data_IF_869072312573
#
_entry.id   IF_869072312573
#
_cell.length_a   1.000
_cell.length_b   1.000
_cell.length_c   1.000
_cell.angle_alpha   90.00
_cell.angle_beta   90.00
_cell.angle_gamma   90.00
#
_symmetry.space_group_name_H-M   'P 1'
#
loop_
_entity.id
_entity.type
_entity.pdbx_description
1 polymer ?
#
# COMPACT_ATOMS: atom_id res chain seq x y z
N UNK A 1 44.90 29.16 50.39
CA UNK A 1 44.98 28.71 49.54
C UNK A 1 44.21 27.71 49.13
N UNK A 2 43.48 26.82 50.03
CA UNK A 2 42.88 25.32 49.95
C UNK A 2 41.55 24.69 49.91
N UNK A 3 41.04 25.58 50.85
CA UNK A 3 39.67 26.18 50.93
C UNK A 3 38.69 26.28 49.85
N UNK A 4 38.93 27.44 48.90
CA UNK A 4 38.35 28.37 47.93
C UNK A 4 38.27 27.26 46.54
N UNK A 5 39.54 26.22 46.30
CA UNK A 5 39.31 25.82 45.25
C UNK A 5 38.64 24.09 45.51
N UNK A 6 38.39 23.51 46.66
CA UNK A 6 37.64 22.38 47.02
C UNK A 6 35.83 23.09 46.79
N UNK A 7 35.90 24.44 47.25
CA UNK A 7 34.01 24.93 47.39
C UNK A 7 34.42 24.71 45.91
N UNK A 8 35.00 25.47 45.02
CA UNK A 8 34.71 25.78 43.60
C UNK A 8 34.41 24.11 42.67
N UNK A 9 35.58 23.17 42.86
CA UNK A 9 35.23 22.11 42.42
C UNK A 9 33.74 21.51 42.78
N UNK A 10 33.13 21.66 44.36
CA UNK A 10 32.01 20.87 44.45
C UNK A 10 31.05 21.62 43.89
N UNK A 11 31.14 22.70 43.75
CA UNK A 11 29.93 24.05 42.91
C UNK A 11 30.15 23.23 41.53
N UNK A 12 31.27 23.18 40.92
CA UNK A 12 30.88 22.29 39.22
C UNK A 12 30.86 21.12 39.06
N UNK A 13 30.58 20.27 40.22
CA UNK A 13 30.11 18.46 40.43
C UNK A 13 28.88 19.04 40.04
N UNK A 14 28.20 20.04 41.34
CA UNK A 14 26.95 19.81 41.14
C UNK A 14 26.40 20.44 40.54
N UNK A 15 26.89 21.53 39.32
CA UNK A 15 26.32 21.85 38.46
C UNK A 15 25.62 20.80 36.73
N UNK A 16 27.24 20.34 37.35
CA UNK A 16 27.04 18.90 35.51
C UNK A 16 26.35 18.02 36.72
N UNK A 17 25.65 17.66 37.73
CA UNK A 17 24.67 16.50 38.32
C UNK A 17 23.65 17.12 37.92
N UNK A 18 23.34 18.21 37.71
CA UNK A 18 21.72 19.03 37.71
C UNK A 18 21.55 19.53 35.95
N UNK A 19 22.43 19.77 34.93
CA UNK A 19 22.19 19.33 33.87
C UNK A 19 21.02 18.43 33.36
N UNK A 20 20.27 18.42 33.27
CA UNK A 20 18.75 17.73 32.90
C UNK A 20 19.12 17.58 31.76
N UNK A 21 18.93 16.37 30.76
CA UNK A 21 19.79 15.94 29.54
C UNK A 21 18.77 17.08 28.80
N UNK A 22 19.20 17.66 27.85
CA UNK A 22 18.30 18.79 26.92
C UNK A 22 17.34 17.66 26.63
N UNK A 23 16.14 17.54 26.40
CA UNK A 23 14.90 16.80 25.94
C UNK A 23 14.73 16.52 24.97
N UNK A 24 15.43 17.91 23.72
CA UNK A 24 15.57 17.93 22.61
C UNK A 24 17.18 17.56 22.38
N UNK A 25 17.69 16.51 21.24
CA UNK A 25 18.68 16.53 20.56
C UNK A 25 18.29 16.92 18.94
N UNK A 26 19.61 17.37 18.57
CA UNK A 26 19.58 17.54 16.93
C UNK A 26 20.80 17.45 16.57
N UNK A 27 20.42 16.63 15.31
CA UNK A 27 21.59 16.51 14.32
C UNK A 27 21.68 17.24 13.43
N UNK A 28 20.99 18.27 13.66
CA UNK A 28 20.94 19.30 12.69
C UNK A 28 19.66 19.39 11.13
N UNK A 29 19.54 17.78 11.35
CA UNK A 29 18.38 17.42 9.64
C UNK A 29 17.30 16.88 10.87
N UNK A 30 17.49 16.45 12.04
CA UNK A 30 16.15 16.28 12.55
C UNK A 30 16.30 16.53 13.88
N UNK A 31 15.14 16.93 14.86
CA UNK A 31 15.07 16.97 16.67
C UNK A 31 14.55 15.87 17.02
N UNK A 32 15.07 15.14 18.08
CA UNK A 32 14.64 14.05 18.21
C UNK A 32 15.17 13.34 19.43
N UNK A 33 14.23 12.50 20.06
CA UNK A 33 14.49 12.54 21.85
C UNK A 33 15.23 10.57 21.76
N UNK A 34 15.97 10.73 22.96
CA UNK A 34 16.52 9.40 23.10
C UNK A 34 16.11 8.55 24.40
N UNK A 35 15.74 7.42 24.41
CA UNK A 35 15.57 6.54 25.41
C UNK A 35 16.67 5.96 25.76
N UNK A 36 17.24 5.88 27.06
CA UNK A 36 18.79 5.63 27.10
C UNK A 36 18.18 3.96 27.30
N UNK A 37 17.16 3.84 28.30
CA UNK A 37 16.93 2.56 28.56
C UNK A 37 16.92 1.25 27.46
N UNK A 38 15.74 1.63 26.27
CA UNK A 38 15.14 0.98 25.37
C UNK A 38 16.85 0.88 24.10
N UNK A 39 17.73 2.33 24.10
CA UNK A 39 18.19 2.27 22.64
C UNK A 39 17.07 2.78 21.69
N UNK A 40 16.43 3.66 21.97
CA UNK A 40 15.17 4.08 21.07
C UNK A 40 15.34 5.76 21.07
N UNK A 41 15.25 5.82 19.75
CA UNK A 41 14.96 7.15 19.38
C UNK A 41 13.46 7.64 18.42
N UNK A 42 12.86 8.59 18.74
CA UNK A 42 11.84 9.42 18.46
C UNK A 42 12.22 10.83 17.85
N UNK A 43 11.84 10.45 16.59
CA UNK A 43 11.78 12.03 15.79
C UNK A 43 10.88 12.77 15.96
N UNK A 44 10.78 14.15 16.53
CA UNK A 44 9.53 14.94 16.88
C UNK A 44 9.76 15.89 16.05
N UNK A 45 10.43 15.80 14.63
CA UNK A 45 10.12 16.94 13.53
C UNK A 45 11.54 17.57 12.95
N UNK A 46 11.52 18.36 11.89
CA UNK A 46 12.52 19.11 11.02
C UNK A 46 13.43 19.26 12.05
N UNK A 47 14.89 19.88 11.64
CA UNK A 47 16.04 20.39 11.99
C UNK A 47 16.09 21.60 11.56
N UNK A 48 17.07 22.35 11.82
CA UNK A 48 17.45 23.95 11.09
C UNK A 48 17.75 23.69 10.34
N UNK A 49 18.59 22.31 9.45
CA UNK A 49 19.23 22.51 7.99
C UNK A 49 18.15 21.68 7.14
N UNK A 50 16.84 21.41 7.51
CA UNK A 50 16.50 20.73 6.58
C UNK A 50 15.42 22.06 6.30
N UNK A 51 15.55 23.42 6.36
CA UNK A 51 14.29 24.36 6.23
C UNK A 51 14.47 24.64 4.76
N UNK A 52 15.48 24.45 3.80
CA UNK A 52 15.32 24.22 2.46
C UNK A 52 15.38 22.91 1.85
N UNK A 53 15.33 21.78 2.69
CA UNK A 53 15.84 20.56 1.99
C UNK A 53 14.29 20.05 1.26
N UNK A 54 14.79 20.08 -0.17
CA UNK A 54 13.53 19.01 -0.43
C UNK A 54 13.65 17.18 -0.80
N UNK A 55 14.48 16.82 0.16
CA UNK A 55 14.33 15.52 0.64
C UNK A 55 15.33 15.11 1.27
N UNK A 56 14.41 14.24 2.17
CA UNK A 56 15.43 13.81 3.81
C UNK A 56 15.18 12.67 3.67
N UNK A 57 16.45 11.75 4.03
CA UNK A 57 16.29 10.27 5.07
C UNK A 57 16.27 10.01 6.39
N UNK A 58 15.47 9.59 6.62
CA UNK A 58 14.94 9.31 7.95
C UNK A 58 15.89 7.96 8.57
N UNK A 59 17.25 7.98 9.05
CA UNK A 59 18.37 7.18 9.35
C UNK A 59 17.76 6.13 9.95
N UNK A 60 18.62 4.84 10.23
CA UNK A 60 18.00 3.89 11.17
C UNK A 60 18.38 4.08 12.53
N UNK A 61 19.03 4.68 12.91
CA UNK A 61 19.94 5.25 14.21
C UNK A 61 20.38 6.45 14.20
N UNK A 62 20.78 7.25 15.99
CA UNK A 62 21.21 8.11 16.25
C UNK A 62 22.30 7.52 17.25
N UNK A 63 23.80 8.59 16.56
CA UNK A 63 24.78 8.05 17.94
C UNK A 63 24.81 8.98 18.57
N UNK A 64 24.71 8.91 20.12
CA UNK A 64 25.42 9.55 20.99
C UNK A 64 26.31 9.29 22.30
N UNK A 65 27.29 9.17 22.77
CA UNK A 65 28.10 8.43 23.52
C UNK A 65 28.34 7.53 23.35
N UNK A 66 28.33 7.34 21.83
CA UNK A 66 29.57 6.05 21.90
C UNK A 66 28.21 4.69 21.57
N UNK A 67 26.49 4.85 21.97
CA UNK A 67 25.94 4.58 21.59
C UNK A 67 24.83 4.57 20.34
N UNK A 68 24.17 3.73 19.85
CA UNK A 68 23.16 3.55 18.53
C UNK A 68 21.82 3.50 19.05
N UNK A 69 21.08 4.74 19.19
CA UNK A 69 19.96 4.81 19.32
C UNK A 69 18.92 4.78 17.95
N UNK A 70 18.41 3.37 17.88
CA UNK A 70 17.07 3.10 16.80
C UNK A 70 16.39 3.92 16.36
N UNK A 71 16.38 4.04 15.49
CA UNK A 71 14.64 5.11 15.20
C UNK A 71 13.19 4.63 15.31
N UNK A 72 12.64 4.30 16.02
CA UNK A 72 11.52 3.46 16.38
C UNK A 72 10.27 4.31 15.80
N UNK A 73 10.43 6.17 16.33
CA UNK A 73 9.09 6.19 15.52
C UNK A 73 9.41 7.85 15.18
N UNK A 74 8.09 7.72 13.97
CA UNK A 74 8.54 9.30 13.67
C UNK A 74 7.12 10.29 14.60
N UNK A 75 7.18 10.95 15.45
CA UNK A 75 5.58 11.68 16.26
C UNK A 75 4.68 12.24 15.63
N UNK A 76 3.49 12.17 16.38
CA UNK A 76 2.81 13.45 15.83
C UNK A 76 2.88 14.51 15.46
N UNK A 77 2.75 14.80 14.37
CA UNK A 77 3.04 16.09 13.08
C UNK A 77 4.71 16.77 13.42
N UNK A 78 5.03 15.20 13.42
CA UNK A 78 6.82 15.46 13.66
C UNK A 78 7.29 16.44 12.19
N UNK A 79 6.19 16.08 10.94
CA UNK A 79 7.03 16.55 9.29
C UNK A 79 5.99 17.21 9.08
N UNK A 80 4.83 17.63 9.93
CA UNK A 80 3.80 18.43 9.40
C UNK A 80 3.85 19.52 8.55
N UNK A 81 3.28 20.13 7.27
CA UNK A 81 2.71 21.08 6.57
C UNK A 81 4.89 21.46 6.22
N UNK A 82 5.36 20.93 6.08
CA UNK A 82 6.78 20.60 5.24
C UNK A 82 6.85 21.16 4.02
N UNK A 83 7.98 21.77 3.68
CA UNK A 83 8.34 21.38 2.48
C UNK A 83 9.12 20.42 1.25
N UNK A 84 8.79 19.42 2.09
CA UNK A 84 9.62 18.21 1.84
C UNK A 84 8.98 17.43 0.61
N UNK A 85 9.72 16.92 -0.09
CA UNK A 85 8.69 16.32 -1.56
C UNK A 85 9.17 15.05 -1.81
N UNK A 86 10.48 14.43 -0.96
CA UNK A 86 10.73 13.41 -1.03
C UNK A 86 11.55 12.91 0.41
N UNK A 87 10.72 11.63 1.10
CA UNK A 87 11.01 11.27 2.40
C UNK A 87 11.56 9.51 1.86
N UNK A 88 12.67 9.48 2.50
CA UNK A 88 13.40 7.89 2.36
C UNK A 88 13.63 7.12 3.95
N UNK A 89 12.89 6.32 3.89
CA UNK A 89 13.04 5.72 5.34
C UNK A 89 13.96 4.43 5.27
N UNK A 90 14.99 4.64 5.51
CA UNK A 90 16.49 3.69 5.85
C UNK A 90 16.17 2.43 5.79
N UNK A 91 16.84 1.58 5.23
CA UNK A 91 17.19 0.36 6.39
C UNK A 91 16.97 -0.09 7.71
N UNK A 92 16.19 -0.70 8.45
CA UNK A 92 16.33 -0.63 9.77
C UNK A 92 15.89 -2.06 10.31
N UNK A 93 16.89 -2.45 11.46
CA UNK A 93 16.27 -3.71 12.19
C UNK A 93 15.17 -3.43 13.17
N UNK A 94 14.75 -2.52 13.17
CA UNK A 94 13.71 -1.75 13.63
C UNK A 94 12.49 -1.60 13.06
N UNK A 95 11.46 -1.55 14.04
CA UNK A 95 10.16 -1.30 13.17
C UNK A 95 10.03 0.46 13.45
N UNK A 96 9.73 1.11 12.57
CA UNK A 96 9.71 2.49 12.38
C UNK A 96 8.21 2.87 12.71
N UNK A 97 7.77 3.36 13.64
CA UNK A 97 6.18 3.79 13.92
C UNK A 97 5.95 5.06 13.15
N UNK A 98 4.90 5.59 11.73
CA UNK A 98 4.83 6.87 11.83
C UNK A 98 3.30 6.90 12.23
N UNK A 99 3.42 7.54 13.71
CA UNK A 99 2.06 8.49 14.16
C UNK A 99 0.83 9.20 13.46
N UNK A 100 -0.24 9.43 14.15
CA UNK A 100 -0.63 10.25 14.16
C UNK A 100 -0.57 11.17 12.82
N UNK A 101 -1.35 11.73 11.87
CA UNK A 101 -0.78 13.70 10.96
C UNK A 101 0.86 13.61 11.36
N UNK A 102 1.97 12.75 11.36
CA UNK A 102 3.37 12.64 11.14
C UNK A 102 3.86 13.27 9.80
N UNK A 103 2.88 13.47 8.78
CA UNK A 103 3.25 14.02 8.06
C UNK A 103 1.78 15.37 7.45
N UNK A 104 1.14 15.26 8.38
CA UNK A 104 0.13 16.22 8.12
C UNK A 104 0.03 17.66 7.02
N UNK A 105 -1.15 17.56 6.21
CA UNK A 105 -1.23 18.58 5.26
C UNK A 105 0.50 18.88 4.52
N UNK A 106 1.47 17.95 4.27
CA UNK A 106 2.47 18.05 3.36
C UNK A 106 1.46 18.41 1.73
N UNK A 107 1.30 18.79 1.09
CA UNK A 107 0.62 19.42 -0.41
C UNK A 107 1.96 19.07 -1.29
N UNK A 108 3.32 19.44 -0.90
CA UNK A 108 4.57 19.07 -1.55
C UNK A 108 4.58 17.76 -1.90
N UNK A 109 4.83 16.82 -0.93
CA UNK A 109 5.08 15.01 -0.54
C UNK A 109 4.31 14.55 -1.92
N UNK A 110 5.24 14.34 -2.46
CA UNK A 110 4.97 13.54 -4.05
C UNK A 110 5.42 12.14 -3.81
N UNK A 111 6.68 12.07 -2.96
CA UNK A 111 7.32 10.22 -3.33
C UNK A 111 7.66 10.09 -1.36
N UNK A 112 7.51 8.62 -1.50
CA UNK A 112 8.12 7.77 -0.02
C UNK A 112 8.73 6.88 -0.53
N UNK A 113 10.43 6.38 0.16
CA UNK A 113 11.20 5.57 -0.62
C UNK A 113 11.72 5.25 0.63
N UNK A 114 10.60 3.60 0.76
CA UNK A 114 10.60 2.67 1.84
C UNK A 114 11.53 1.60 1.91
N UNK A 115 13.15 1.87 2.15
CA UNK A 115 13.90 0.63 2.28
C UNK A 115 13.36 -0.30 3.39
N UNK A 116 13.45 0.12 4.87
CA UNK A 116 12.46 -0.06 5.72
C UNK A 116 11.25 -0.99 5.63
N UNK A 117 11.70 -2.50 5.80
CA UNK A 117 10.70 -3.30 5.62
C UNK A 117 9.44 -3.69 7.14
N UNK A 118 10.11 -3.09 7.54
CA UNK A 118 9.56 -3.07 9.19
C UNK A 118 8.55 -1.42 9.42
N UNK A 119 8.75 -0.64 8.36
CA UNK A 119 7.96 0.57 8.56
C UNK A 119 6.43 0.23 8.35
N UNK A 120 6.17 1.02 9.82
CA UNK A 120 4.05 0.88 9.77
C UNK A 120 4.01 2.27 9.81
N UNK A 121 2.61 2.01 9.18
CA UNK A 121 2.00 3.50 9.24
C UNK A 121 0.67 3.48 9.55
N UNK A 122 0.18 4.34 10.57
CA UNK A 122 -1.01 4.62 11.30
C UNK A 122 -1.60 4.95 10.63
N UNK A 123 -3.34 5.24 10.72
CA UNK A 123 -3.94 5.44 10.07
C UNK A 123 -3.78 7.47 9.88
N UNK A 124 -3.95 8.31 9.12
CA UNK A 124 -4.45 9.41 9.45
C UNK A 124 -2.78 10.11 9.12
N UNK A 125 -1.89 9.35 9.28
CA UNK A 125 0.00 9.98 9.05
C UNK A 125 0.19 10.73 7.87
N UNK A 126 -0.69 10.42 6.90
CA UNK A 126 -0.87 11.18 5.36
C UNK A 126 -1.89 11.82 5.18
N UNK A 127 -3.02 12.47 6.60
CA UNK A 127 -3.91 13.26 5.97
C UNK A 127 -3.70 14.51 5.48
N UNK A 128 -4.26 14.35 4.43
CA UNK A 128 -4.41 16.27 3.63
C UNK A 128 -2.78 16.04 2.45
N UNK A 129 -2.23 15.19 2.81
CA UNK A 129 -1.75 15.53 1.65
C UNK A 129 -1.76 15.15 0.41
N UNK A 130 -1.39 15.08 -0.87
CA UNK A 130 -1.63 14.68 -1.97
C UNK A 130 -1.81 13.34 -2.82
N UNK A 131 -1.71 12.83 -3.90
CA UNK A 131 -1.30 11.65 -4.09
C UNK A 131 0.31 11.37 -4.21
N UNK A 132 0.32 10.55 -2.57
CA UNK A 132 2.08 10.01 -2.25
C UNK A 132 2.33 8.55 -3.22
N UNK A 133 3.60 8.61 -4.24
CA UNK A 133 3.83 8.11 -4.81
C UNK A 133 4.75 6.76 -3.95
N UNK A 134 4.56 5.89 -3.34
CA UNK A 134 5.29 4.72 -2.86
C UNK A 134 6.29 3.96 -3.27
N UNK A 135 7.29 3.88 -3.32
CA UNK A 135 8.48 2.89 -3.82
C UNK A 135 9.52 2.33 -2.99
N UNK A 136 10.63 1.28 -3.71
CA UNK A 136 11.52 0.89 -2.41
C UNK A 136 11.07 -0.53 -1.89
N UNK A 137 12.35 -1.48 -1.23
CA UNK A 137 12.38 -2.55 -1.21
C UNK A 137 11.40 -2.99 0.38
N UNK A 138 11.19 -2.03 0.78
CA UNK A 138 10.19 -2.17 1.87
C UNK A 138 8.48 -2.29 1.41
N UNK A 139 8.24 -1.99 0.22
CA UNK A 139 6.64 -2.21 0.11
C UNK A 139 5.71 -3.23 -0.11
N UNK A 140 6.43 -4.60 -0.17
CA UNK A 140 5.93 -5.79 0.11
C UNK A 140 5.15 -5.75 0.76
N UNK A 141 5.99 -5.42 1.88
CA UNK A 141 5.94 -5.86 3.53
C UNK A 141 4.86 -4.37 4.10
N UNK A 142 4.64 -3.27 3.77
CA UNK A 142 4.05 -2.55 3.96
C UNK A 142 2.64 -2.72 3.36
N UNK A 143 2.82 -2.75 2.38
CA UNK A 143 0.89 -3.34 1.50
C UNK A 143 0.77 -4.46 2.45
N UNK A 144 1.36 -5.67 2.63
CA UNK A 144 0.92 -6.77 2.93
C UNK A 144 0.49 -6.63 4.85
N UNK A 145 1.00 -5.42 5.55
CA UNK A 145 0.47 -4.93 6.72
C UNK A 145 -0.94 -4.54 6.32
N UNK A 146 -0.48 -2.82 5.95
CA UNK A 146 -1.92 -2.75 5.65
C UNK A 146 -3.06 -2.92 5.53
N UNK A 147 -3.11 -4.02 3.89
CA UNK A 147 -4.03 -4.79 3.49
C UNK A 147 -4.48 -5.94 4.56
N UNK A 148 -3.62 -6.52 5.62
CA UNK A 148 -4.22 -7.51 6.50
C UNK A 148 -5.08 -6.61 7.74
N UNK A 149 -4.32 -5.36 7.89
CA UNK A 149 -5.22 -4.18 9.37
C UNK A 149 -6.46 -4.09 8.48
N UNK A 150 -6.86 -3.84 6.74
CA UNK A 150 -7.89 -3.14 6.20
C UNK A 150 -8.65 -4.48 6.53
N UNK A 151 -8.54 -5.36 6.19
CA UNK A 151 -9.65 -7.17 6.03
C UNK A 151 -9.84 -7.30 7.10
N UNK A 152 -8.84 -7.37 8.88
CA UNK A 152 -9.68 -7.76 9.58
C UNK A 152 -10.73 -6.29 10.17
N UNK A 153 -10.16 -5.06 9.62
CA UNK A 153 -11.41 -4.27 10.22
C UNK A 153 -13.07 -4.38 9.32
N UNK A 154 -12.82 -4.93 8.04
CA UNK A 154 -14.24 -5.05 7.74
C UNK A 154 -14.64 -6.75 7.46
N UNK A 155 -14.00 -7.60 8.50
CA UNK A 155 -14.37 -9.01 8.78
C UNK A 155 -14.31 -9.40 7.71
N UNK A 156 -13.35 -9.38 7.17
CA UNK A 156 -13.18 -10.15 5.94
C UNK A 156 -11.83 -11.24 6.40
N UNK A 157 -11.55 -12.26 5.65
CA UNK A 157 -10.27 -13.15 5.91
C UNK A 157 -9.31 -13.05 5.95
N UNK A 158 -7.88 -13.41 6.31
CA UNK A 158 -6.80 -13.49 6.02
C UNK A 158 -6.17 -14.55 5.74
N UNK A 159 -5.62 -14.89 4.78
CA UNK A 159 -4.95 -15.77 5.12
C UNK A 159 -5.37 -17.40 4.25
N UNK A 160 -6.77 -17.63 4.49
CA UNK A 160 -7.98 -18.48 3.63
C UNK A 160 -6.56 -19.81 3.40
N UNK A 161 -6.86 -20.61 3.19
CA UNK A 161 -6.14 -21.89 2.77
C UNK A 161 -6.84 -22.26 1.29
N UNK A 162 -8.07 -22.55 1.68
CA UNK A 162 -9.32 -23.59 0.73
C UNK A 162 -10.02 -22.73 -0.26
N UNK A 163 -9.31 -21.59 -0.55
CA UNK A 163 -10.03 -20.79 -1.50
C UNK A 163 -10.19 -21.20 -2.74
N UNK A 164 -8.94 -22.13 -3.22
CA UNK A 164 -8.20 -22.67 -4.50
C UNK A 164 -8.67 -24.04 -3.78
N UNK A 165 -9.53 -24.24 -3.57
CA UNK A 165 -9.42 -25.77 -3.41
C UNK A 165 -10.56 -26.42 -4.47
N UNK A 166 -10.68 -27.35 -5.55
CA UNK A 166 -11.31 -27.69 -6.21
C UNK A 166 -12.83 -28.35 -6.08
N UNK A 167 -14.05 -27.11 -5.58
CA UNK A 167 -15.22 -28.25 -4.27
C UNK A 167 -16.05 -26.69 -4.81
N UNK A 168 -16.99 -27.38 -4.46
CA UNK A 168 -18.47 -26.05 -4.79
C UNK A 168 -18.59 -25.27 -3.35
N UNK A 169 -18.26 -25.72 -2.44
CA UNK A 169 -18.55 -24.76 -1.08
C UNK A 169 -17.17 -23.77 -1.16
N UNK A 170 -16.06 -24.39 -1.74
CA UNK A 170 -14.81 -23.69 -1.38
C UNK A 170 -15.05 -21.90 -2.72
N UNK A 171 -15.49 -23.00 -3.37
CA UNK A 171 -15.99 -22.03 -4.63
C UNK A 171 -16.60 -21.04 -4.50
N UNK A 172 -17.97 -21.17 -3.87
CA UNK A 172 -18.95 -20.14 -3.58
C UNK A 172 -18.96 -19.18 -2.34
N UNK A 173 -17.90 -19.78 -1.68
CA UNK A 173 -17.32 -18.87 -0.15
C UNK A 173 -16.24 -18.02 -1.46
N UNK A 174 -15.34 -18.48 -2.05
CA UNK A 174 -14.45 -17.24 -2.63
C UNK A 174 -15.40 -16.40 -3.57
N UNK A 175 -16.33 -16.99 -4.16
CA UNK A 175 -17.23 -16.16 -4.99
C UNK A 175 -17.96 -14.89 -3.84
N UNK A 176 -18.73 -15.34 -3.11
CA UNK A 176 -19.24 -14.83 -1.78
C UNK A 176 -18.37 -13.47 -1.23
N UNK A 177 -17.12 -13.71 -0.72
CA UNK A 177 -16.51 -13.00 -0.46
C UNK A 177 -15.14 -12.19 -1.14
N UNK A 178 -14.96 -12.34 -2.55
CA UNK A 178 -14.19 -11.46 -3.20
C UNK A 178 -15.26 -11.07 -3.80
N UNK A 179 -16.74 -10.91 -3.87
CA UNK A 179 -17.86 -9.69 -4.06
C UNK A 179 -18.05 -9.10 -2.86
N UNK A 180 -18.05 -9.32 -1.47
CA UNK A 180 -17.95 -8.70 -0.48
C UNK A 180 -16.59 -7.44 0.13
N UNK A 181 -15.64 -8.34 -0.79
CA UNK A 181 -14.60 -7.25 -0.91
C UNK A 181 -14.50 -6.13 -2.41
N UNK A 182 -15.02 -6.46 -2.93
CA UNK A 182 -15.61 -5.40 -4.07
C UNK A 182 -16.03 -4.17 -3.66
N UNK A 183 -17.08 -4.52 -3.29
CA UNK A 183 -18.48 -3.31 -2.61
C UNK A 183 -17.56 -2.55 -1.34
N UNK A 184 -16.27 -3.27 -0.62
CA UNK A 184 -15.73 -2.92 0.85
C UNK A 184 -14.75 -1.77 0.21
N UNK A 185 -14.08 -2.39 -1.27
CA UNK A 185 -13.21 -1.49 -1.91
C UNK A 185 -13.80 0.16 -2.36
N UNK A 186 -14.98 -0.41 -2.91
CA UNK A 186 -16.10 1.20 -3.60
C UNK A 186 -16.40 1.98 -2.42
N UNK A 187 -16.56 1.31 -1.25
CA UNK A 187 -17.18 2.28 -0.22
C UNK A 187 -15.64 3.12 0.20
N UNK A 188 -14.95 2.51 0.44
CA UNK A 188 -13.58 3.08 0.60
C UNK A 188 -12.91 4.14 -0.16
N UNK A 189 -13.16 4.27 -1.70
CA UNK A 189 -12.48 5.31 -2.16
C UNK A 189 -13.29 6.06 -2.56
N UNK A 190 -12.90 7.34 -3.03
CA UNK A 190 -13.31 8.59 -2.46
C UNK A 190 -13.72 8.37 -3.97
N UNK A 191 -14.49 9.18 -4.89
CA UNK A 191 -15.25 8.93 -6.05
C UNK A 191 -14.18 10.27 -6.80
N UNK A 192 -13.20 10.66 -6.36
CA UNK A 192 -12.80 11.76 -7.14
C UNK A 192 -11.39 10.74 -8.10
N UNK A 193 -11.08 11.38 -8.77
CA UNK A 193 -9.77 10.89 -9.71
C UNK A 193 -8.72 11.10 -9.25
N UNK A 194 -8.12 10.16 -8.80
CA UNK A 194 -6.86 10.46 -7.56
C UNK A 194 -5.94 9.88 -8.81
N UNK A 195 -4.82 10.39 -9.34
CA UNK A 195 -3.27 10.65 -9.53
C UNK A 195 -2.34 9.47 -8.66
N UNK A 196 -3.09 8.87 -7.85
CA UNK A 196 -2.16 7.31 -7.18
C UNK A 196 -1.39 6.90 -8.23
N UNK A 197 -1.52 6.48 -9.79
CA UNK A 197 -0.64 5.59 -10.38
C UNK A 197 -0.62 4.33 -10.53
N UNK A 198 -1.96 4.11 -9.91
CA UNK A 198 -2.06 2.29 -9.40
C UNK A 198 -0.96 2.07 -8.16
N UNK A 199 -0.37 2.97 -7.76
CA UNK A 199 0.44 2.71 -6.23
C UNK A 199 -0.62 1.66 -5.41
N UNK A 200 -0.58 0.51 -4.62
CA UNK A 200 -1.22 -0.36 -4.12
C UNK A 200 -1.10 0.67 -2.51
N UNK A 201 0.27 0.54 -1.70
CA UNK A 201 0.31 1.55 -0.87
C UNK A 201 -0.09 2.70 -0.93
N UNK A 202 -0.11 4.17 -1.71
CA UNK A 202 -0.49 4.81 -1.86
C UNK A 202 -2.38 5.07 -1.68
N UNK A 203 -2.98 4.14 -2.91
CA UNK A 203 -4.16 3.69 -2.40
C UNK A 203 -4.82 3.14 -0.75
N UNK A 204 -4.21 2.11 -0.24
CA UNK A 204 -4.39 2.13 0.97
C UNK A 204 -4.08 3.17 2.07
N UNK A 205 -3.33 3.94 1.76
CA UNK A 205 -3.33 5.39 2.85
C UNK A 205 -3.77 6.53 2.57
N UNK A 206 -4.17 6.59 1.38
CA UNK A 206 -5.22 8.27 0.43
C UNK A 206 -6.56 8.09 -0.02
N UNK A 207 -6.71 6.70 -0.05
CA UNK A 207 -8.28 6.10 -0.45
C UNK A 207 -8.63 6.68 -1.72
N UNK A 208 -7.34 7.12 -2.69
CA UNK A 208 -7.43 7.56 -4.36
C UNK A 208 -6.92 6.34 -4.88
N UNK A 209 -7.60 6.00 -6.09
CA UNK A 209 -7.32 5.14 -7.40
C UNK A 209 -7.92 5.63 -9.00
N UNK A 210 -6.94 4.97 -9.41
CA UNK A 210 -7.74 5.24 -10.69
C UNK A 210 -7.83 3.70 -11.58
N UNK A 211 -8.87 3.74 -12.47
CA UNK A 211 -9.21 2.43 -12.96
C UNK A 211 -8.28 1.44 -13.29
N UNK A 212 -7.13 1.56 -13.05
CA UNK A 212 -5.88 0.50 -13.01
C UNK A 212 -5.87 -0.13 -11.00
N UNK A 213 -5.48 0.47 -10.32
CA UNK A 213 -5.23 0.96 -8.89
C UNK A 213 -6.48 0.43 -8.42
N UNK A 214 -7.99 0.49 -8.91
CA UNK A 214 -9.19 -0.39 -8.17
C UNK A 214 -8.41 -1.63 -8.38
N UNK A 215 -8.31 -2.33 -9.40
CA UNK A 215 -8.55 -3.71 -9.88
C UNK A 215 -6.82 -4.32 -8.94
N UNK A 216 -5.51 -3.53 -9.21
CA UNK A 216 -4.05 -4.19 -8.50
C UNK A 216 -4.62 -4.00 -6.93
N UNK A 217 -5.68 -3.13 -6.64
CA UNK A 217 -5.86 -3.04 -4.75
C UNK A 217 -6.76 -4.12 -4.80
N UNK A 218 -7.63 -4.61 -5.48
CA UNK A 218 -8.59 -6.31 -5.60
C UNK A 218 -7.64 -7.32 -5.56
N UNK A 219 -6.92 -7.33 -6.33
CA UNK A 219 -5.49 -7.95 -6.51
C UNK A 219 -5.17 -8.53 -5.57
N UNK A 220 -4.78 -7.67 -5.22
CA UNK A 220 -3.63 -7.68 -3.46
C UNK A 220 -4.17 -8.04 -2.27
N UNK A 221 -5.51 -7.25 -2.07
CA UNK A 221 -6.32 -7.37 -0.68
C UNK A 221 -6.91 -9.00 -1.32
N UNK A 222 -7.39 -9.29 -2.18
CA UNK A 222 -8.05 -10.95 -2.34
C UNK A 222 -6.65 -11.98 -2.29
N UNK A 223 -5.70 -11.60 -2.48
CA UNK A 223 -4.26 -12.54 -2.36
C UNK A 223 -4.01 -12.74 -0.88
N UNK A 224 -4.04 -11.47 -0.05
CA UNK A 224 -3.84 -11.18 1.06
C UNK A 224 -5.54 -11.89 2.01
N UNK A 225 -6.21 -12.17 1.74
CA UNK A 225 -7.30 -12.98 2.00
C UNK A 225 -7.28 -14.61 1.76
N UNK A 226 -6.16 -14.93 0.90
CA UNK A 226 -5.25 -16.27 0.62
C UNK A 226 -6.13 -16.56 -1.16
N UNK A 227 -6.40 -15.89 -1.96
CA UNK A 227 -6.60 -16.38 -3.49
C UNK A 227 -5.08 -16.21 -4.01
N UNK A 228 -4.98 -18.01 -4.39
CA UNK A 228 -3.51 -17.67 -5.26
C UNK A 228 -3.18 -16.72 -6.50
N UNK A 229 -1.99 -15.89 -6.26
CA UNK A 229 -1.53 -14.81 -7.09
C UNK A 229 -1.80 -14.85 -9.07
N UNK A 230 -1.42 -16.54 -8.80
CA UNK A 230 -2.12 -16.81 -9.61
C UNK A 230 -3.90 -17.10 -10.61
N UNK A 231 -4.48 -16.86 -9.51
CA UNK A 231 -5.74 -17.33 -9.72
C UNK A 231 -6.50 -15.90 -9.60
N UNK A 232 -5.91 -14.96 -9.27
CA UNK A 232 -6.73 -13.55 -9.82
C UNK A 232 -5.73 -12.80 -10.31
N UNK A 233 -5.82 -11.94 -11.58
CA UNK A 233 -4.87 -11.41 -12.97
C UNK A 233 -5.44 -9.97 -12.44
N UNK A 234 -4.29 -9.06 -13.10
CA UNK A 234 -5.16 -7.16 -13.43
C UNK A 234 -5.11 -7.23 -14.79
N UNK A 235 -5.95 -7.54 -15.52
CA UNK A 235 -6.16 -6.78 -17.06
C UNK A 235 -6.43 -6.00 -17.55
N UNK A 236 -6.09 -5.09 -18.69
CA UNK A 236 -6.66 -4.54 -20.06
C UNK A 236 -6.86 -4.78 -21.21
N UNK A 237 -7.77 -3.85 -21.79
CA UNK A 237 -7.61 -3.80 -23.12
C UNK A 237 -6.69 -2.96 -24.29
N UNK A 238 -5.13 -2.96 -22.98
CA UNK A 238 -4.51 -1.94 -23.81
C UNK A 238 -4.51 -0.90 -24.04
N UNK A 239 -5.91 0.14 -23.92
CA UNK A 239 -6.11 1.41 -23.49
C UNK A 239 -6.80 1.93 -22.44
N UNK A 240 -7.37 1.49 -21.97
CA UNK A 240 -7.83 2.59 -21.13
C UNK A 240 -9.01 1.86 -19.82
N UNK A 241 -9.00 0.56 -19.89
CA UNK A 241 -10.09 0.22 -19.40
C UNK A 241 -9.35 -1.47 -18.82
N UNK A 242 -9.21 -1.22 -17.43
CA UNK A 242 -8.73 -2.29 -16.39
C UNK A 242 -10.10 -3.32 -16.15
N UNK A 243 -9.42 -4.17 -15.36
CA UNK A 243 -10.73 -5.72 -15.03
C UNK A 243 -9.62 -6.92 -14.29
N UNK A 244 -10.39 -7.61 -13.40
CA UNK A 244 -9.94 -7.88 -12.55
C UNK A 244 -10.05 -9.65 -13.41
N UNK A 245 -9.14 -10.29 -13.67
CA UNK A 245 -9.33 -11.70 -13.95
C UNK A 245 -9.29 -12.60 -13.11
N UNK A 246 -10.08 -13.38 -12.87
CA UNK A 246 -10.52 -14.25 -11.52
C UNK A 246 -10.82 -16.22 -12.07
N UNK A 247 -9.93 -16.80 -11.63
CA UNK A 247 -10.20 -18.36 -11.65
C UNK A 247 -10.54 -19.10 -10.66
N UNK A 248 -11.61 -19.66 -10.75
CA UNK A 248 -12.31 -20.85 -10.13
C UNK A 248 -12.02 -21.84 -10.53
N UNK A 249 -11.65 -22.89 -9.72
CA UNK A 249 -11.45 -24.32 -9.88
C UNK A 249 -12.72 -25.07 -9.73
N UNK A 250 -13.01 -26.26 -10.80
CA UNK A 250 -14.24 -26.74 -10.65
C UNK A 250 -14.18 -28.00 -10.01
N UNK A 251 -13.26 -28.63 -11.19
CA UNK A 251 -12.45 -30.16 -10.60
C UNK A 251 -11.23 -30.05 -11.35
N UNK A 252 -10.45 -31.26 -11.57
CA UNK A 252 -8.98 -31.51 -11.60
C UNK A 252 -9.10 -31.09 -13.20
N UNK A 253 -9.67 -31.27 -13.84
CA UNK A 253 -9.85 -30.85 -15.59
C UNK A 253 -10.68 -29.78 -15.97
N UNK A 254 -11.79 -29.34 -15.16
CA UNK A 254 -12.25 -27.63 -15.50
C UNK A 254 -12.31 -26.64 -14.45
N UNK A 255 -11.38 -25.64 -15.01
CA UNK A 255 -10.96 -24.50 -14.69
C UNK A 255 -11.90 -22.87 -15.23
N UNK A 256 -12.02 -22.35 -14.66
CA UNK A 256 -13.35 -21.36 -15.13
C UNK A 256 -12.92 -20.29 -15.10
N UNK A 257 -12.11 -19.26 -16.15
CA UNK A 257 -11.86 -18.00 -16.00
C UNK A 257 -12.86 -16.61 -16.06
N UNK A 258 -13.11 -16.13 -15.03
CA UNK A 258 -14.73 -15.21 -15.47
C UNK A 258 -13.44 -13.48 -15.65
N UNK A 259 -14.39 -12.70 -15.53
CA UNK A 259 -14.15 -11.32 -15.79
C UNK A 259 -14.84 -10.46 -14.79
N UNK A 260 -14.40 -9.65 -13.92
CA UNK A 260 -14.47 -9.19 -12.60
C UNK A 260 -14.19 -7.53 -12.95
N UNK A 261 -15.23 -6.54 -13.40
CA UNK A 261 -14.73 -5.25 -13.12
C UNK A 261 -15.72 -4.67 -11.68
N UNK A 262 -14.97 -3.83 -10.97
CA UNK A 262 -15.12 -3.32 -9.87
C UNK A 262 -15.68 -1.98 -9.68
N UNK A 263 -14.77 -1.23 -10.69
CA UNK A 263 -14.90 0.26 -10.84
C UNK A 263 -16.12 0.48 -11.71
N UNK A 264 -16.89 0.03 -12.28
CA UNK A 264 -18.05 0.44 -13.64
C UNK A 264 -19.15 -0.31 -12.76
N UNK A 265 -19.27 -1.44 -11.80
CA UNK A 265 -19.77 -1.87 -12.08
C UNK A 265 -20.94 -1.34 -10.87
N UNK A 266 -22.26 -1.60 -11.21
CA UNK A 266 -23.47 -0.90 -10.15
C UNK A 266 -23.81 -1.40 -9.26
N UNK A 267 -23.23 -1.64 -7.90
CA UNK A 267 -23.76 -2.09 -6.89
C UNK A 267 -24.74 -1.73 -5.77
N UNK A 268 -25.70 -0.45 -6.64
CA UNK A 268 -26.69 -0.54 -6.26
C UNK A 268 -27.92 -0.78 -6.78
N UNK A 269 -27.75 -1.73 -7.94
CA UNK A 269 -28.41 -2.51 -8.55
C UNK A 269 -29.09 -4.26 -7.71
N UNK A 270 -28.28 -4.16 -6.92
CA UNK A 270 -28.58 -5.48 -5.82
C UNK A 270 -28.21 -5.58 -4.09
N UNK A 271 -29.26 -5.39 -3.64
CA UNK A 271 -29.09 -4.83 -2.33
C UNK A 271 -29.09 -6.33 -1.45
N UNK A 272 -29.03 -7.44 -2.12
CA UNK A 272 -28.79 -9.00 -1.69
C UNK A 272 -28.00 -9.29 -0.99
N UNK A 273 -27.99 -10.31 0.11
CA UNK A 273 -26.17 -10.71 0.85
C UNK A 273 -25.59 -11.59 -0.29
N UNK A 274 -25.87 -12.29 -0.93
CA UNK A 274 -25.21 -12.97 -1.89
C UNK A 274 -24.75 -12.18 -3.20
N UNK A 275 -24.09 -12.52 -4.18
CA UNK A 275 -23.66 -12.04 -5.11
C UNK A 275 -24.19 -12.39 -6.34
N UNK A 276 -24.31 -10.81 -7.35
CA UNK A 276 -25.32 -11.34 -8.67
C UNK A 276 -24.80 -12.08 -9.33
N UNK A 277 -24.98 -12.47 -10.42
CA UNK A 277 -24.99 -13.22 -11.45
C UNK A 277 -24.55 -12.92 -12.59
N UNK A 278 -24.80 -11.49 -12.50
CA UNK A 278 -23.79 -10.63 -13.76
C UNK A 278 -22.47 -9.76 -12.82
N UNK A 279 -22.12 -10.47 -11.76
CA UNK A 279 -20.78 -9.70 -11.30
C UNK A 279 -19.59 -10.51 -11.82
N UNK A 280 -19.67 -11.67 -12.25
CA UNK A 280 -18.66 -12.58 -12.54
C UNK A 280 -18.86 -13.14 -14.35
N UNK A 281 -18.08 -12.49 -15.19
CA UNK A 281 -18.30 -12.36 -16.38
C UNK A 281 -17.77 -13.54 -16.97
N UNK A 282 -18.51 -14.27 -17.89
CA UNK A 282 -17.57 -14.86 -19.70
C UNK A 282 -17.22 -13.41 -19.96
N UNK A 283 -16.54 -13.99 -21.36
CA UNK A 283 -16.08 -13.30 -22.39
C UNK A 283 -17.39 -12.29 -22.87
N UNK A 284 -18.33 -12.95 -23.55
CA UNK A 284 -19.26 -12.90 -24.16
C UNK A 284 -20.11 -11.88 -23.09
N UNK A 285 -20.21 -12.15 -22.27
CA UNK A 285 -20.64 -11.01 -20.88
C UNK A 285 -20.17 -9.68 -21.35
N UNK A 286 -18.79 -10.17 -21.11
CA UNK A 286 -18.02 -8.82 -20.52
C UNK A 286 -17.25 -8.08 -21.21
N UNK A 287 -17.57 -8.64 -22.85
CA UNK A 287 -17.96 -7.71 -24.07
C UNK A 287 -18.87 -6.54 -24.20
N UNK A 288 -20.23 -7.20 -23.74
CA UNK A 288 -21.45 -6.67 -23.72
C UNK A 288 -21.11 -5.67 -22.51
N UNK A 289 -20.64 -5.81 -21.53
CA UNK A 289 -20.27 -4.75 -20.70
C UNK A 289 -19.28 -3.72 -20.55
N UNK A 290 -18.07 -4.09 -21.28
CA UNK A 290 -17.46 -2.85 -21.78
C UNK A 290 -17.88 -2.24 -22.75
N UNK A 291 -18.82 -2.90 -23.76
CA UNK A 291 -19.62 -1.50 -24.93
C UNK A 291 -20.17 -0.58 -24.03
N UNK A 292 -20.80 -1.22 -23.22
CA UNK A 292 -22.09 -0.47 -22.61
C UNK A 292 -21.05 0.75 -21.74
N UNK A 293 -20.10 0.42 -20.84
CA UNK A 293 -19.95 0.69 -19.52
C UNK A 293 -18.49 1.68 -19.99
N UNK A 294 -17.57 0.87 -20.74
CA UNK A 294 -16.36 1.77 -20.85
C UNK A 294 -16.20 3.08 -21.30
N UNK A 295 -15.38 3.68 -21.36
CA UNK A 295 -14.99 4.83 -22.04
C UNK A 295 -14.54 4.18 -23.88
N UNK A 296 -14.44 5.07 -24.91
CA UNK A 296 -14.92 5.04 -25.93
C UNK A 296 -15.35 3.30 -26.26
N UNK A 297 -17.25 3.86 -26.40
CA UNK A 297 -17.58 2.62 -26.12
C UNK A 297 -17.73 2.00 -28.04
N UNK A 298 -18.36 0.87 -28.16
CA UNK A 298 -18.23 0.28 -29.52
C UNK A 298 -16.82 -0.12 -30.49
N UNK A 299 -15.45 0.66 -29.96
CA UNK A 299 -14.62 0.11 -30.10
C UNK A 299 -13.59 -1.56 -30.77
N UNK A 300 -13.53 -1.32 -31.41
CA UNK A 300 -12.73 -2.70 -31.68
C UNK A 300 -12.45 -3.76 -30.83
N UNK A 301 -11.25 -2.67 -30.11
CA UNK A 301 -10.48 -3.42 -28.83
C UNK A 301 -10.78 -4.18 -27.89
N UNK A 302 -12.31 -3.41 -27.35
CA UNK A 302 -12.96 -3.77 -26.79
C UNK A 302 -14.43 -5.41 -26.96
N UNK A 303 -14.23 -5.69 -27.93
CA UNK A 303 -14.52 -6.83 -29.11
C UNK A 303 -13.77 -8.18 -29.06
N UNK A 304 -12.46 -7.99 -29.25
CA UNK A 304 -11.64 -9.10 -29.08
C UNK A 304 -10.71 -9.64 -27.76
N UNK A 305 -11.33 -10.36 -26.85
CA UNK A 305 -10.49 -11.05 -26.35
C UNK A 305 -8.74 -11.50 -26.25
N UNK A 306 -8.57 -11.56 -27.42
CA UNK A 306 -7.50 -12.64 -27.99
C UNK A 306 -6.55 -11.08 -27.90
N UNK A 307 -6.96 -9.55 -27.59
CA UNK A 307 -6.14 -8.73 -27.91
C UNK A 307 -6.26 -7.91 -26.57
N UNK A 308 -6.46 -8.92 -25.69
CA UNK A 308 -6.68 -8.33 -24.01
C UNK A 308 -5.12 -8.33 -23.52
N UNK A 309 -4.70 -8.12 -22.55
CA UNK A 309 -3.64 -8.08 -21.51
C UNK A 309 -3.32 -7.93 -20.09
N UNK A 310 -2.62 -9.23 -19.72
CA UNK A 310 -2.09 -9.44 -18.23
C UNK A 310 -1.13 -8.10 -18.15
N UNK A 311 -1.17 -7.71 -16.79
CA UNK A 311 -0.05 -6.74 -15.88
C UNK A 311 0.33 -7.69 -14.89
N UNK A 312 1.58 -7.69 -14.96
CA UNK A 312 1.99 -8.40 -14.28
C UNK A 312 2.08 -7.69 -12.82
N UNK A 313 2.63 -6.65 -13.03
CA UNK A 313 2.68 -5.64 -11.32
C UNK A 313 1.26 -5.84 -10.45
N UNK A 314 2.25 -6.08 -9.27
CA UNK A 314 1.14 -5.94 -8.24
C UNK A 314 1.14 -4.74 -7.51
N UNK A 315 2.50 -3.99 -6.99
CA UNK A 315 2.14 -3.00 -6.17
C UNK A 315 2.48 -1.20 -6.78
N UNK A 316 2.64 -1.77 -8.42
CA UNK A 316 2.90 -0.17 -9.33
C UNK A 316 4.49 0.60 -8.64
N UNK A 317 5.31 -0.48 -7.89
CA UNK A 317 6.47 0.29 -8.01
C UNK A 317 7.14 0.65 -9.21
N UNK A 318 8.20 1.28 -9.08
CA UNK A 318 9.53 1.39 -10.33
C UNK A 318 9.94 -0.42 -10.00
N UNK A 319 10.50 -0.76 -8.69
CA UNK A 319 10.73 -2.22 -8.88
C UNK A 319 10.57 -3.27 -9.58
N UNK A 320 9.26 -3.28 -10.24
CA UNK A 320 8.77 -4.13 -10.66
C UNK A 320 8.30 -3.98 -12.16
N UNK A 321 9.32 -2.99 -12.83
CA UNK A 321 9.57 -2.72 -13.99
C UNK A 321 8.83 -1.90 -14.11
N UNK A 322 9.09 -0.94 -16.29
CA UNK A 322 8.44 0.20 -16.57
C UNK A 322 6.84 -0.76 -16.47
N UNK A 323 5.49 0.22 -16.16
CA UNK A 323 4.06 -0.20 -16.75
C UNK A 323 3.99 -0.74 -18.02
N UNK A 324 5.10 -0.98 -18.62
CA UNK A 324 4.79 -1.68 -20.35
C UNK A 324 5.56 -3.05 -20.02
N UNK A 325 5.33 -3.99 -18.98
CA UNK A 325 5.47 -5.22 -18.76
C UNK A 325 4.13 -5.57 -18.88
N UNK A 326 3.63 -6.12 -20.31
CA UNK A 326 2.22 -6.28 -20.19
C UNK A 326 2.00 -7.46 -21.49
N UNK A 327 1.20 -8.93 -21.48
CA UNK A 327 1.22 -10.08 -22.36
C UNK A 327 -0.28 -10.37 -22.51
N UNK A 328 -0.31 -10.60 -23.71
CA UNK A 328 -1.46 -10.69 -24.18
C UNK A 328 -2.10 -11.87 -23.12
N UNK A 329 -2.89 -12.05 -23.17
CA UNK A 329 -3.70 -12.97 -22.01
C UNK A 329 -3.42 -14.51 -22.39
N UNK A 330 -3.96 -14.56 -23.55
CA UNK A 330 -3.75 -16.09 -24.23
C UNK A 330 -2.06 -16.76 -23.94
N UNK A 331 -1.20 -15.73 -24.07
CA UNK A 331 0.38 -15.70 -24.01
C UNK A 331 0.48 -16.05 -22.70
N UNK A 332 0.09 -15.32 -21.54
CA UNK A 332 0.23 -15.42 -20.42
C UNK A 332 0.02 -16.67 -19.60
N UNK A 333 -1.55 -17.01 -20.06
CA UNK A 333 -1.99 -18.10 -19.27
C UNK A 333 -1.21 -19.63 -20.21
N UNK A 334 -0.68 -19.36 -21.20
CA UNK A 334 -0.18 -20.62 -21.70
C UNK A 334 1.07 -20.64 -21.19
N UNK A 335 2.03 -19.18 -20.88
CA UNK A 335 3.66 -19.77 -20.06
C UNK A 335 3.44 -20.04 -18.87
N UNK A 336 2.65 -19.73 -18.09
CA UNK A 336 2.36 -20.27 -17.03
C UNK A 336 1.68 -20.91 -16.80
N UNK A 337 1.34 -21.98 -17.54
CA UNK A 337 0.49 -23.59 -17.56
C UNK A 337 -0.79 -23.40 -17.06
N UNK A 338 -1.30 -21.99 -16.90
CA UNK A 338 -2.54 -21.36 -16.39
C UNK A 338 -3.70 -22.07 -17.10
N UNK A 339 -4.35 -23.06 -16.60
CA UNK A 339 -5.16 -23.71 -17.93
C UNK A 339 -6.90 -23.34 -17.44
N UNK A 340 -7.97 -23.34 -18.25
CA UNK A 340 -9.20 -22.63 -18.07
C UNK A 340 -10.11 -22.61 -18.86
N UNK A 341 -11.20 -22.53 -19.05
CA UNK A 341 -12.26 -21.81 -20.24
C UNK A 341 -12.38 -20.31 -19.86
N UNK A 342 -12.71 -19.83 -20.74
CA UNK A 342 -13.28 -18.57 -20.57
C UNK A 342 -14.36 -18.16 -21.71
N UNK A 343 -14.30 -18.66 -22.01
CA UNK A 343 -16.16 -19.11 -22.98
C UNK A 343 -17.31 -18.32 -22.50
#
# INVERSE_FOLDING_TARGET
MKLFNIALLTVLNIWAAFAAPSKYNSNGMFYYWLTSNTLEAHISGLGPYSKGATTISVPPYFENDGNKYYVTKVLNGAFANSNVETVVFEESPKTVVLEYESFYNNQKLTKVIVENKNLVVNDGAFRKCNDVFFDGNGIPNLVERLSKNLLENWDLPVGKKDYDYAGTNAREQKKADLYKLAKKIMGMLDNQWGNSNANVASILITHHASSRGYHMLFRELAITMGVGANHILTVSDSHCTFWSLVKFDHDKYNNQWVNVDIYNYNYSKYTGKTYPSDFYMNNSQFIAHLIKEAPLKNDEIHKNPGKWYVYDSRYGTSNEGLHSNYMLIDTYLKKYHLTGDRN
#
